data_IF_219495273979
#
_entry.id   IF_219495273979
#
_cell.length_a   1.000
_cell.length_b   1.000
_cell.length_c   1.000
_cell.angle_alpha   90.00
_cell.angle_beta   90.00
_cell.angle_gamma   90.00
#
_symmetry.space_group_name_H-M   'P 1'
#
loop_
_entity.id
_entity.type
_entity.pdbx_description
1 polymer ?
#
# COMPACT_ATOMS: atom_id res chain seq x y z
N UNK A 1 0.13 10.50 -4.10
CA UNK A 1 0.42 11.51 -3.10
C UNK A 1 -1.31 11.93 -2.87
N UNK A 2 -1.75 12.43 -2.02
CA UNK A 2 -3.02 12.78 -1.84
C UNK A 2 -3.33 13.09 0.04
N UNK A 3 -4.80 12.88 0.22
CA UNK A 3 -5.05 13.19 1.33
C UNK A 3 -5.80 11.88 1.80
N UNK A 4 -5.71 11.13 2.75
CA UNK A 4 -6.52 10.46 3.51
C UNK A 4 -7.80 11.10 4.17
N UNK A 5 -8.84 10.18 4.14
CA UNK A 5 -9.95 10.88 4.01
C UNK A 5 -10.89 9.62 4.47
N UNK A 6 -12.31 10.00 5.08
CA UNK A 6 -13.18 9.30 5.25
C UNK A 6 -14.61 9.27 4.45
N UNK A 7 -14.80 8.03 3.52
CA UNK A 7 -15.11 8.40 2.22
C UNK A 7 -16.22 9.08 2.45
N UNK A 8 -17.19 8.61 4.04
CA UNK A 8 -18.46 9.13 3.75
C UNK A 8 -18.86 10.77 3.91
N UNK A 9 -17.49 11.16 3.87
CA UNK A 9 -17.52 12.80 4.28
C UNK A 9 -17.19 13.48 3.09
N UNK A 10 -16.61 12.96 2.04
CA UNK A 10 -16.33 13.37 0.33
C UNK A 10 -17.10 12.27 -0.78
N UNK A 11 -17.98 11.32 -0.66
CA UNK A 11 -18.58 10.98 -1.68
C UNK A 11 -19.88 11.72 -2.64
N UNK A 12 -19.75 13.14 -1.81
CA UNK A 12 -20.69 13.84 -2.04
C UNK A 12 -19.79 14.83 -3.10
N UNK A 13 -19.00 14.60 -3.07
CA UNK A 13 -17.78 16.12 -3.60
C UNK A 13 -17.94 15.81 -5.01
N UNK A 14 -18.12 17.46 -5.62
CA UNK A 14 -17.81 17.24 -6.99
C UNK A 14 -17.28 18.80 -7.23
N UNK A 15 -16.41 19.77 -8.47
CA UNK A 15 -15.86 20.53 -8.82
C UNK A 15 -17.31 21.69 -8.60
N UNK A 16 -18.38 21.42 -8.74
CA UNK A 16 -19.56 22.49 -8.31
C UNK A 16 -19.59 22.55 -6.43
N UNK A 17 -19.98 21.52 -5.96
CA UNK A 17 -20.31 21.48 -4.62
C UNK A 17 -18.56 20.78 -3.89
N UNK A 18 -17.75 21.46 -3.96
CA UNK A 18 -16.16 20.47 -2.90
C UNK A 18 -16.71 20.11 -1.86
N UNK A 19 -16.69 19.25 -1.22
CA UNK A 19 -16.53 18.97 0.31
C UNK A 19 -15.24 19.41 0.96
N UNK A 20 -15.60 20.14 1.91
CA UNK A 20 -14.18 20.70 2.96
C UNK A 20 -14.41 20.20 3.85
N UNK A 21 -12.80 19.87 4.12
CA UNK A 21 -11.99 18.94 5.23
C UNK A 21 -11.09 20.01 6.13
N UNK A 22 -10.76 19.69 7.13
CA UNK A 22 -9.70 20.14 8.03
C UNK A 22 -8.23 19.02 7.99
N UNK A 23 -7.40 19.67 7.81
CA UNK A 23 -6.09 18.64 7.68
C UNK A 23 -5.53 18.95 9.05
N UNK A 24 -5.32 17.73 9.88
CA UNK A 24 -5.02 17.47 11.09
C UNK A 24 -3.42 17.38 11.24
N UNK A 25 -3.22 16.57 10.37
CA UNK A 25 -1.56 16.14 10.36
C UNK A 25 -1.32 15.14 9.05
N UNK A 26 -0.08 14.49 9.01
CA UNK A 26 0.46 14.03 7.61
C UNK A 26 1.28 12.90 8.02
N UNK A 27 0.88 11.43 7.14
CA UNK A 27 1.11 9.97 7.11
C UNK A 27 2.41 10.24 6.09
N UNK A 28 3.86 9.90 6.48
CA UNK A 28 4.78 9.93 5.27
C UNK A 28 5.29 8.39 5.28
N UNK A 29 6.01 8.47 4.50
CA UNK A 29 6.37 6.73 4.36
C UNK A 29 7.38 6.76 5.23
N UNK A 30 7.19 5.44 6.45
CA UNK A 30 8.18 4.69 7.52
C UNK A 30 7.52 6.32 8.71
N UNK A 31 7.10 7.27 8.64
CA UNK A 31 6.82 8.19 9.62
C UNK A 31 5.05 8.27 9.48
N UNK A 32 4.54 7.49 9.69
CA UNK A 32 2.76 7.23 10.12
C UNK A 32 2.80 8.14 10.99
N UNK A 33 1.35 8.74 10.44
CA UNK A 33 0.26 9.29 11.19
C UNK A 33 -0.86 8.69 12.06
N UNK A 34 -0.50 8.85 13.29
CA UNK A 34 -1.08 7.35 13.76
C UNK A 34 -2.31 7.59 14.93
N UNK A 35 -3.43 9.03 14.53
CA UNK A 35 -4.45 9.66 15.48
C UNK A 35 -5.39 9.26 14.50
N UNK A 36 -6.98 9.34 14.65
CA UNK A 36 -7.83 8.51 14.15
C UNK A 36 -8.19 9.43 13.62
N UNK A 37 -8.38 9.98 12.38
CA UNK A 37 -9.45 11.13 11.13
C UNK A 37 -10.87 10.90 11.93
N UNK A 38 -11.42 12.22 12.63
CA UNK A 38 -12.56 12.32 12.91
C UNK A 38 -13.64 12.55 11.77
N UNK A 39 -15.00 12.79 11.96
CA UNK A 39 -15.51 13.84 10.59
C UNK A 39 -15.34 14.90 10.48
N UNK A 40 -14.98 15.20 9.22
CA UNK A 40 -14.64 16.44 8.42
C UNK A 40 -13.17 16.28 8.72
N UNK A 41 -12.49 16.00 8.90
CA UNK A 41 -10.68 15.64 9.05
C UNK A 41 -10.14 14.97 7.63
N UNK A 42 -9.10 15.54 7.67
CA UNK A 42 -8.24 14.78 6.50
C UNK A 42 -6.46 14.51 6.94
N UNK A 43 -6.34 13.79 6.92
CA UNK A 43 -4.50 13.84 6.67
C UNK A 43 -3.89 13.82 5.47
N UNK A 44 -2.44 14.32 5.56
CA UNK A 44 -1.93 14.28 3.93
C UNK A 44 -1.39 12.95 4.06
N UNK A 45 -1.14 12.52 2.92
CA UNK A 45 -0.72 11.35 2.81
C UNK A 45 0.37 10.71 1.38
N UNK A 46 1.59 10.34 1.47
CA UNK A 46 2.31 10.05 1.04
C UNK A 46 2.28 8.57 0.07
N UNK A 47 2.98 8.30 -1.06
CA UNK A 47 2.57 6.98 -1.76
C UNK A 47 3.25 6.21 -1.25
N UNK A 48 3.11 5.37 -0.11
CA UNK A 48 3.62 3.82 0.29
C UNK A 48 3.73 4.46 1.59
N UNK A 49 3.01 5.52 2.24
CA UNK A 49 2.72 6.08 4.12
C UNK A 49 1.62 5.30 3.93
N UNK A 50 1.44 4.89 5.83
CA UNK A 50 0.08 3.80 6.06
C UNK A 50 -1.31 4.88 5.95
N UNK A 51 -1.74 4.28 5.40
CA UNK A 51 -3.32 4.61 6.04
C UNK A 51 -3.71 5.44 7.38
N UNK A 52 -3.96 6.90 7.35
CA UNK A 52 -4.63 6.82 8.79
C UNK A 52 -5.88 6.00 9.64
N UNK A 53 -5.57 6.09 11.01
CA UNK A 53 -7.18 5.30 11.21
C UNK A 53 -8.27 6.03 10.97
N UNK A 54 -9.37 5.25 10.61
CA UNK A 54 -11.01 5.76 10.56
C UNK A 54 -10.87 6.56 8.92
N UNK A 55 -9.42 6.77 8.75
CA UNK A 55 -9.70 6.68 6.96
C UNK A 55 -10.08 5.31 5.83
N UNK A 56 -10.44 5.72 5.02
CA UNK A 56 -11.02 4.43 4.05
C UNK A 56 -11.39 5.10 2.38
N UNK A 57 -10.52 5.75 2.31
CA UNK A 57 -10.09 6.42 1.11
C UNK A 57 -8.76 7.11 0.87
N UNK A 58 -7.98 7.97 -0.48
CA UNK A 58 -7.48 8.23 -0.75
C UNK A 58 -7.42 9.27 -1.65
N UNK A 59 -7.48 10.70 -1.71
CA UNK A 59 -7.68 11.33 -2.74
C UNK A 59 -6.83 12.05 -3.37
N UNK A 60 -6.56 12.17 -4.50
CA UNK A 60 -4.83 12.64 -5.28
C UNK A 60 -5.15 13.85 -5.63
N UNK A 61 -3.81 14.27 -5.32
CA UNK A 61 -3.49 16.00 -5.07
C UNK A 61 -4.86 16.63 -6.18
N UNK A 62 -4.55 16.25 -7.06
CA UNK A 62 -4.96 16.30 -8.37
C UNK A 62 -6.23 17.20 -8.37
N UNK A 63 -6.91 15.94 -7.73
CA UNK A 63 -8.95 16.12 -7.56
C UNK A 63 -8.57 16.70 -5.88
N UNK A 64 -8.23 17.96 -5.70
CA UNK A 64 -7.82 19.03 -4.47
C UNK A 64 -7.82 20.25 -4.60
N UNK A 65 -7.67 21.01 -3.97
CA UNK A 65 -7.25 22.60 -3.20
C UNK A 65 -7.11 22.56 -1.86
N UNK A 66 -6.18 23.12 -1.47
CA UNK A 66 -5.60 23.28 -0.33
C UNK A 66 -5.65 25.25 -0.05
N UNK A 67 -6.50 25.21 1.10
CA UNK A 67 -5.77 27.30 1.57
C UNK A 67 -6.01 26.60 3.26
N UNK A 68 -4.70 26.59 3.43
CA UNK A 68 -4.07 26.77 4.87
C UNK A 68 -4.24 25.08 5.39
N UNK A 69 -5.48 25.64 6.35
CA UNK A 69 -5.50 23.99 7.17
C UNK A 69 -6.91 23.68 6.30
N UNK A 70 -7.71 24.32 5.65
CA UNK A 70 -8.80 23.32 4.54
C UNK A 70 -8.43 22.86 3.64
N UNK A 71 -8.73 21.41 3.60
CA UNK A 71 -8.98 20.75 2.11
C UNK A 71 -10.14 20.79 1.67
N UNK A 72 -10.60 21.38 0.24
CA UNK A 72 -11.50 21.51 -0.81
C UNK A 72 -11.66 19.84 -1.80
N UNK A 73 -11.78 18.79 -1.19
CA UNK A 73 -12.35 17.66 -2.45
C UNK A 73 -13.20 18.24 -3.29
N UNK A 74 -12.79 18.09 -4.75
CA UNK A 74 -13.44 18.37 -6.01
C UNK A 74 -13.85 17.09 -6.40
N UNK A 75 -13.42 15.81 -6.54
CA UNK A 75 -14.02 14.68 -6.96
C UNK A 75 -13.25 14.04 -5.90
N UNK A 76 -14.19 13.13 -5.65
CA UNK A 76 -13.71 11.54 -4.93
C UNK A 76 -14.77 10.47 -5.77
N UNK A 77 -13.93 9.43 -6.10
CA UNK A 77 -14.91 8.22 -7.13
C UNK A 77 -15.72 7.16 -6.72
N UNK A 78 -15.02 6.51 -5.56
CA UNK A 78 -15.29 5.27 -4.70
C UNK A 78 -14.72 5.28 -2.82
N UNK A 79 -15.12 4.54 -2.14
CA UNK A 79 -14.64 3.80 -1.09
C UNK A 79 -13.17 3.44 -1.59
N UNK A 80 -12.47 3.31 -0.60
CA UNK A 80 -10.81 2.02 -0.92
C UNK A 80 -10.50 2.43 -1.71
N UNK A 81 -10.59 3.84 -2.92
CA UNK A 81 -9.97 4.18 -3.56
C UNK A 81 -8.33 4.65 -3.38
N UNK A 82 -7.42 4.26 -4.61
CA UNK A 82 -6.15 4.37 -4.10
C UNK A 82 -5.24 4.32 -2.59
N UNK A 83 -5.83 3.05 -1.93
CA UNK A 83 -5.63 2.34 -0.41
C UNK A 83 -4.90 1.01 -1.70
N UNK A 84 -3.82 0.22 -1.15
CA UNK A 84 -3.01 -0.82 -0.88
C UNK A 84 -3.69 -1.87 0.33
N UNK A 85 -4.39 -2.39 0.33
CA UNK A 85 -4.77 -3.37 1.67
C UNK A 85 -3.66 -4.31 1.81
N UNK A 86 -3.43 -4.73 3.10
CA UNK A 86 -2.37 -5.49 3.92
C UNK A 86 -2.41 -7.15 3.27
N UNK A 87 -1.85 -7.81 2.91
CA UNK A 87 -1.79 -9.06 2.14
C UNK A 87 -2.47 -8.85 0.53
N UNK A 88 -2.45 -7.93 -0.14
CA UNK A 88 -3.84 -7.97 -1.24
C UNK A 88 -2.66 -8.60 -1.98
N UNK A 89 -1.45 -8.41 -2.23
CA UNK A 89 -0.60 -9.54 -3.09
C UNK A 89 -0.09 -11.06 -2.39
N UNK A 90 0.29 -10.93 -1.43
CA UNK A 90 0.31 -12.23 -0.84
C UNK A 90 -0.26 -12.18 0.97
N UNK A 91 -1.10 -12.97 0.76
CA UNK A 91 -1.74 -13.25 1.99
C UNK A 91 -0.75 -13.99 3.16
N UNK A 92 -0.68 -13.78 4.52
CA UNK A 92 -0.07 -14.36 5.63
C UNK A 92 -0.30 -15.89 5.32
N UNK A 93 0.67 -16.94 5.12
CA UNK A 93 0.76 -18.21 5.47
C UNK A 93 -0.13 -18.71 3.58
N UNK A 94 0.23 -17.34 2.64
CA UNK A 94 -0.22 -18.40 1.56
C UNK A 94 1.33 -19.00 0.98
N UNK A 95 1.25 -20.11 0.11
CA UNK A 95 2.50 -20.80 -0.31
C UNK A 95 3.57 -19.20 -1.36
N UNK A 96 4.12 -19.37 -1.48
CA UNK A 96 5.32 -18.17 -2.30
C UNK A 96 5.69 -19.41 -3.75
N UNK A 97 6.12 -20.06 -3.15
CA UNK A 97 6.54 -21.03 -4.33
C UNK A 97 6.44 -22.73 -3.68
N UNK A 98 6.65 -23.58 -4.84
CA UNK A 98 6.10 -24.89 -5.03
C UNK A 98 7.49 -25.34 -4.60
N UNK A 99 7.47 -26.87 -4.28
CA UNK A 99 8.56 -27.22 -3.59
C UNK A 99 9.54 -27.94 -5.02
N UNK A 100 10.71 -27.92 -5.07
CA UNK A 100 11.09 -28.03 -6.24
C UNK A 100 11.51 -27.11 -7.65
N UNK A 101 10.57 -25.70 -7.17
CA UNK A 101 11.00 -24.37 -7.51
C UNK A 101 12.53 -24.12 -8.26
N UNK A 102 12.50 -24.35 -9.18
CA UNK A 102 14.65 -23.38 -9.58
C UNK A 102 14.37 -21.77 -9.47
N UNK A 103 15.31 -21.97 -8.00
CA UNK A 103 15.40 -20.65 -7.71
C UNK A 103 16.49 -19.76 -8.62
N UNK A 104 15.97 -18.88 -9.27
CA UNK A 104 16.26 -17.67 -10.05
C UNK A 104 16.45 -16.36 -9.62
N UNK A 105 16.78 -15.35 -10.20
CA UNK A 105 16.79 -14.07 -9.47
C UNK A 105 15.57 -13.20 -9.29
N UNK A 106 14.47 -13.97 -9.58
CA UNK A 106 13.27 -13.47 -9.27
C UNK A 106 12.50 -13.66 -8.25
N UNK A 107 12.51 -15.56 -8.26
CA UNK A 107 12.46 -16.14 -6.76
C UNK A 107 13.51 -15.38 -5.19
N UNK A 108 14.24 -15.22 -5.78
CA UNK A 108 15.35 -14.56 -4.79
C UNK A 108 14.75 -13.56 -4.23
N UNK A 109 14.25 -12.48 -5.10
CA UNK A 109 13.99 -11.42 -5.21
C UNK A 109 12.19 -11.44 -4.37
N UNK A 110 11.54 -12.07 -4.60
CA UNK A 110 10.20 -12.69 -3.92
C UNK A 110 10.22 -13.17 -2.78
N UNK A 111 11.41 -13.77 -2.34
CA UNK A 111 11.64 -14.38 -0.89
C UNK A 111 12.40 -13.56 -0.11
N UNK A 112 13.22 -12.75 -0.56
CA UNK A 112 14.02 -11.35 -0.15
C UNK A 112 12.81 -10.24 0.22
N UNK A 113 12.08 -10.27 -0.43
CA UNK A 113 11.46 -8.81 -0.19
C UNK A 113 10.09 -9.06 1.17
N UNK A 114 10.02 -11.02 1.50
CA UNK A 114 9.38 -10.87 2.23
C UNK A 114 10.11 -11.50 3.93
N UNK A 115 11.50 -11.10 3.81
CA UNK A 115 12.02 -11.10 5.00
C UNK A 115 13.04 -12.42 5.04
N UNK A 116 12.25 -13.41 3.76
CA UNK A 116 13.37 -14.97 4.28
C UNK A 116 14.43 -14.76 3.74
N UNK A 117 15.50 -14.79 4.49
CA UNK A 117 16.97 -14.58 4.85
C UNK A 117 17.86 -16.48 4.16
N UNK A 118 16.93 -17.44 4.29
CA UNK A 118 17.85 -18.85 4.55
C UNK A 118 16.23 -19.57 3.58
N UNK A 119 16.78 -20.19 2.78
CA UNK A 119 15.18 -21.17 1.97
C UNK A 119 16.07 -22.92 2.29
N UNK A 120 15.46 -23.82 2.51
CA UNK A 120 15.70 -25.44 2.67
C UNK A 120 16.04 -25.72 0.64
N UNK A 121 17.15 -26.12 0.68
CA UNK A 121 17.27 -26.71 -0.79
C UNK A 121 17.52 -28.43 -0.73
N UNK A 122 17.00 -28.82 -2.48
CA UNK A 122 17.63 -29.87 -2.46
C UNK A 122 19.21 -29.81 -2.61
N UNK A 123 19.99 -30.67 -2.01
CA UNK A 123 21.52 -31.68 -2.05
C UNK A 123 21.91 -31.61 -3.21
N UNK A 124 22.68 -30.80 -3.93
CA UNK A 124 22.98 -31.03 -5.58
C UNK A 124 23.34 -32.37 -5.57
N UNK A 125 22.96 -33.10 -6.64
CA UNK A 125 23.21 -35.02 -7.08
C UNK A 125 24.36 -35.15 -7.16
N UNK A 126 25.20 -35.96 -6.58
CA UNK A 126 26.62 -36.62 -6.98
C UNK A 126 26.52 -37.30 -8.26
N UNK A 127 27.45 -37.00 -9.00
CA UNK A 127 27.75 -37.55 -10.19
C UNK A 127 29.13 -37.78 -10.44
N UNK A 128 29.30 -39.43 -11.22
CA UNK A 128 30.21 -40.03 -12.20
C UNK A 128 30.12 -40.12 -13.08
N UNK A 129 31.21 -39.76 -13.84
CA UNK A 129 31.11 -39.86 -15.03
C UNK A 129 31.99 -41.14 -15.49
N UNK A 130 32.27 -42.04 -16.17
CA UNK A 130 33.29 -42.93 -16.81
C UNK A 130 33.12 -43.10 -18.16
N UNK A 131 34.12 -42.64 -18.89
CA UNK A 131 34.36 -42.38 -20.73
C UNK A 131 35.32 -43.76 -20.79
N UNK A 132 34.62 -44.54 -21.75
CA UNK A 132 35.45 -46.00 -21.97
C UNK A 132 35.69 -45.87 -23.79
N UNK A 133 36.69 -46.23 -24.58
CA UNK A 133 36.56 -46.41 -25.71
C UNK A 133 36.71 -47.93 -25.98
#
# INVERSE_FOLDING_TARGET
DGFAVRWEDVRHASAAQPARLTIVGESQAGIPFWEALQPGQAARISTGAMLCAGADAVVPVEETEVDGAVLRVLKAEKQHQHIRFAGEEFAAGAALLEAGTLLRAAQVALLASQGIAEVPIYRPPAVSVMVTG
#
